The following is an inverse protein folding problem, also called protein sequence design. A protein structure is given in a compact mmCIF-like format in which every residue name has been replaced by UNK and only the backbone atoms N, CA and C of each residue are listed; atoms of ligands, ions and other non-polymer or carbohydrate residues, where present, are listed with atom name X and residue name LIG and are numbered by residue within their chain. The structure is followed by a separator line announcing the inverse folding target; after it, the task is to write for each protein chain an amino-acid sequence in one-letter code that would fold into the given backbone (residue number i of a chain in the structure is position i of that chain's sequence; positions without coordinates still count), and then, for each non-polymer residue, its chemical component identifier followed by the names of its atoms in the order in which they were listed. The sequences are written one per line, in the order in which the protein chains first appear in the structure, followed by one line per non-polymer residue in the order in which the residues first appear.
data_IF_854023299833
#
_entry.id   IF_854023299833
#
_cell.length_a   1.000
_cell.length_b   1.000
_cell.length_c   1.000
_cell.angle_alpha   90.00
_cell.angle_beta   90.00
_cell.angle_gamma   90.00
#
_symmetry.space_group_name_H-M   'P 1'
#
loop_
_entity.id
_entity.type
_entity.pdbx_description
1 polymer ?
#
# COMPACT_ATOMS: atom_id res chain seq x y z
N UNK A 1 -31.71 -27.90 -0.39
CA UNK A 1 -30.46 -28.74 -0.93
C UNK A 1 -29.74 -27.81 -1.41
N UNK A 2 -28.69 -28.56 -1.02
CA UNK A 2 -26.94 -28.11 -0.51
C UNK A 2 -26.61 -27.17 -2.10
N UNK A 3 -26.18 -25.34 -1.52
CA UNK A 3 -25.11 -25.22 -2.52
C UNK A 3 -23.87 -25.89 -1.11
N UNK A 4 -22.51 -27.17 -1.80
CA UNK A 4 -21.77 -27.45 -1.03
C UNK A 4 -20.53 -26.44 -1.74
N UNK A 5 -19.76 -26.22 -0.75
CA UNK A 5 -18.67 -25.83 -0.79
C UNK A 5 -17.58 -25.78 -2.13
N UNK A 6 -17.91 -25.38 -3.23
CA UNK A 6 -17.33 -25.65 -4.32
C UNK A 6 -15.70 -24.69 -4.42
N UNK A 7 -14.89 -25.45 -4.14
CA UNK A 7 -13.58 -24.98 -4.27
C UNK A 7 -13.58 -24.12 -5.37
N UNK A 8 -13.33 -23.04 -5.49
CA UNK A 8 -13.30 -22.56 -6.59
C UNK A 8 -12.11 -22.43 -7.04
N UNK A 9 -12.27 -22.76 -8.16
CA UNK A 9 -11.25 -22.66 -9.54
C UNK A 9 -10.24 -21.66 -9.60
N UNK A 10 -9.23 -21.86 -9.76
CA UNK A 10 -8.03 -21.01 -10.86
C UNK A 10 -8.48 -20.06 -11.79
N UNK A 11 -9.30 -20.86 -12.29
CA UNK A 11 -10.23 -19.98 -13.67
C UNK A 11 -11.09 -19.61 -14.03
N UNK A 12 -11.83 -18.83 -12.57
CA UNK A 12 -13.07 -17.96 -12.84
C UNK A 12 -12.37 -17.16 -13.40
N UNK A 13 -13.27 -15.66 -13.91
CA UNK A 13 -13.06 -14.45 -14.40
C UNK A 13 -12.55 -13.55 -13.28
N UNK A 14 -13.31 -13.44 -12.22
CA UNK A 14 -12.78 -12.66 -11.44
C UNK A 14 -11.52 -12.91 -10.71
N UNK A 15 -11.21 -14.10 -10.37
CA UNK A 15 -9.78 -14.82 -10.12
C UNK A 15 -8.54 -14.63 -10.60
N UNK A 16 -9.10 -14.56 -12.38
CA UNK A 16 -7.78 -14.43 -13.46
C UNK A 16 -8.07 -12.40 -13.45
N UNK A 17 -8.98 -11.25 -13.00
CA UNK A 17 -9.13 -9.85 -12.95
C UNK A 17 -7.66 -10.02 -11.65
N UNK A 18 -7.97 -10.43 -10.70
CA UNK A 18 -7.39 -10.11 -9.37
C UNK A 18 -6.05 -10.98 -10.03
N UNK A 19 -5.61 -11.99 -10.53
CA UNK A 19 -4.17 -12.03 -11.12
C UNK A 19 -3.52 -11.44 -11.65
N UNK A 20 -4.54 -10.61 -12.68
CA UNK A 20 -3.92 -9.63 -14.04
C UNK A 20 -3.47 -8.24 -13.24
N UNK A 21 -4.08 -7.88 -12.00
CA UNK A 21 -3.75 -6.94 -10.74
C UNK A 21 -2.56 -7.16 -10.39
N UNK A 22 -2.12 -7.93 -9.48
CA UNK A 22 -1.06 -8.52 -9.22
C UNK A 22 0.34 -8.70 -9.98
N UNK A 23 -0.20 -8.91 -11.04
CA UNK A 23 0.66 -9.17 -12.03
C UNK A 23 1.01 -7.75 -12.79
N UNK A 24 0.44 -6.59 -12.94
CA UNK A 24 0.54 -5.12 -13.13
C UNK A 24 1.57 -4.71 -11.97
N UNK A 25 1.18 -4.84 -10.71
CA UNK A 25 2.36 -4.52 -9.89
C UNK A 25 3.32 -5.12 -9.95
N UNK A 26 3.26 -6.27 -10.65
CA UNK A 26 4.97 -6.91 -10.19
C UNK A 26 5.93 -6.47 -11.71
N UNK A 27 4.79 -6.52 -12.83
CA UNK A 27 5.60 -5.98 -14.15
C UNK A 27 5.80 -4.59 -13.63
N UNK A 28 5.03 -3.35 -13.08
CA UNK A 28 5.65 -2.00 -13.13
C UNK A 28 7.02 -2.10 -12.00
N UNK A 29 7.52 -2.63 -11.25
CA UNK A 29 8.00 -2.96 -9.89
C UNK A 29 9.39 -3.29 -10.64
N UNK A 30 10.47 -2.01 -10.33
CA UNK A 30 12.03 -2.19 -10.81
C UNK A 30 12.29 -3.33 -10.07
N UNK A 31 13.94 -3.43 -9.98
CA UNK A 31 14.14 -4.83 -9.42
C UNK A 31 14.21 -4.18 -7.65
N UNK A 32 14.45 -5.71 -6.64
CA UNK A 32 13.92 -5.72 -5.71
C UNK A 32 14.90 -6.74 -4.74
N UNK A 33 15.17 -6.20 -4.03
CA UNK A 33 16.74 -7.22 -3.16
C UNK A 33 16.13 -7.95 -2.06
N UNK A 34 15.15 -6.75 -1.13
CA UNK A 34 14.78 -7.33 0.28
C UNK A 34 13.05 -6.75 -0.03
N UNK A 35 12.27 -7.86 0.58
CA UNK A 35 10.87 -7.78 0.88
C UNK A 35 10.99 -7.39 1.83
N UNK A 36 10.20 -6.16 2.79
CA UNK A 36 10.29 -6.18 4.16
C UNK A 36 8.74 -6.02 4.35
N UNK A 37 8.21 -6.44 4.97
CA UNK A 37 6.52 -6.57 5.74
C UNK A 37 6.81 -5.95 7.38
N UNK A 38 6.12 -4.70 7.52
CA UNK A 38 5.81 -3.90 8.65
C UNK A 38 4.39 -4.40 9.06
N UNK A 39 4.27 -4.27 10.54
CA UNK A 39 2.94 -4.38 11.14
C UNK A 39 2.06 -5.14 9.72
N UNK A 40 1.67 -6.43 10.66
CA UNK A 40 0.17 -7.74 10.19
C UNK A 40 -0.31 -7.14 11.27
N UNK A 41 -1.52 -7.63 10.37
CA UNK A 41 -2.67 -7.94 11.27
C UNK A 41 -3.92 -6.90 11.58
N UNK A 42 -5.00 -6.68 12.48
CA UNK A 42 -5.79 -5.94 12.61
C UNK A 42 -5.71 -4.61 12.46
N UNK A 43 -6.26 -3.29 12.04
CA UNK A 43 -6.43 -1.94 12.71
C UNK A 43 -7.90 -2.14 13.45
N UNK A 44 -7.68 -1.27 14.27
CA UNK A 44 -9.33 -0.94 14.90
C UNK A 44 -9.85 -0.40 13.52
N UNK A 45 -11.42 -0.96 14.06
CA UNK A 45 -13.01 -0.81 12.74
C UNK A 45 -12.72 -1.44 11.66
N UNK A 46 -12.15 -2.91 11.37
CA UNK A 46 -12.51 -4.44 11.01
C UNK A 46 -13.05 -4.64 11.24
N UNK A 47 -14.03 -5.33 10.60
CA UNK A 47 -14.99 -6.59 11.02
C UNK A 47 -14.15 -8.29 11.26
N UNK A 48 -12.92 -8.03 10.75
CA UNK A 48 -12.00 -9.39 10.72
C UNK A 48 -11.55 -9.52 12.21
N UNK A 49 -11.27 -11.19 12.40
CA UNK A 49 -10.31 -11.51 13.49
C UNK A 49 -8.53 -11.05 12.91
N UNK A 50 -8.21 -10.69 14.16
CA UNK A 50 -6.58 -10.15 13.77
C UNK A 50 -5.78 -11.73 13.51
N UNK A 51 -6.13 -13.36 13.77
CA UNK A 51 -5.76 -13.99 12.75
C UNK A 51 -5.94 -14.23 11.49
N UNK A 52 -7.24 -13.68 11.13
CA UNK A 52 -7.81 -13.76 9.82
C UNK A 52 -6.75 -13.04 8.91
N UNK A 53 -7.09 -11.53 9.17
CA UNK A 53 -6.36 -10.25 8.52
C UNK A 53 -4.66 -10.75 8.66
N UNK A 54 -3.94 -11.37 9.16
CA UNK A 54 -2.60 -12.00 9.54
C UNK A 54 -2.58 -12.74 8.51
N UNK A 55 -3.22 -13.79 8.16
CA UNK A 55 -3.21 -14.99 7.53
C UNK A 55 -3.75 -14.83 5.78
N UNK A 56 -4.15 -13.92 5.51
CA UNK A 56 -4.69 -12.84 4.46
C UNK A 56 -3.35 -12.16 3.81
N UNK A 57 -2.50 -11.41 4.50
CA UNK A 57 -2.12 -10.59 4.37
C UNK A 57 -0.44 -11.22 4.43
N UNK A 58 -0.34 -12.06 5.00
CA UNK A 58 1.02 -12.79 4.69
C UNK A 58 0.64 -13.32 3.25
N UNK A 59 -0.32 -14.33 3.23
CA UNK A 59 -0.16 -14.59 1.61
C UNK A 59 -0.09 -13.93 0.45
N UNK A 60 -0.67 -12.37 0.53
CA UNK A 60 -0.43 -11.61 -0.13
C UNK A 60 0.78 -11.20 -0.33
N UNK A 61 1.66 -11.46 0.72
CA UNK A 61 2.78 -10.73 0.74
C UNK A 61 3.99 -11.58 -0.17
N UNK A 62 3.25 -13.12 0.79
CA UNK A 62 4.45 -13.79 0.00
C UNK A 62 4.16 -14.54 -1.76
N UNK A 63 3.14 -14.05 -1.76
CA UNK A 63 2.78 -14.33 -3.41
C UNK A 63 3.35 -13.06 -4.15
N UNK A 64 3.26 -11.93 -3.76
CA UNK A 64 3.78 -10.92 -4.43
C UNK A 64 5.49 -11.15 -4.40
N UNK A 65 6.23 -11.70 -3.24
CA UNK A 65 7.40 -11.79 -3.13
C UNK A 65 7.71 -13.24 -4.57
N UNK A 66 7.49 -13.92 -4.46
CA UNK A 66 7.15 -15.28 -5.25
C UNK A 66 7.05 -14.61 -6.81
N UNK A 67 6.36 -13.81 -6.97
CA UNK A 67 6.06 -13.22 -8.87
C UNK A 67 6.92 -12.16 -9.17
N UNK A 68 7.39 -11.29 -7.97
CA UNK A 68 8.93 -11.07 -8.18
C UNK A 68 10.21 -11.41 -8.23
N UNK A 69 10.81 -12.54 -7.02
CA UNK A 69 11.68 -13.99 -7.96
C UNK A 69 11.26 -14.27 -8.87
N UNK A 70 10.32 -14.65 -9.52
CA UNK A 70 10.01 -15.12 -10.65
C UNK A 70 10.69 -14.31 -12.04
N UNK A 71 10.00 -12.92 -11.56
CA UNK A 71 10.46 -11.63 -12.79
C UNK A 71 12.08 -11.79 -12.77
N UNK A 72 12.36 -11.62 -11.58
CA UNK A 72 14.26 -10.87 -11.57
C UNK A 72 14.83 -12.09 -11.47
N UNK A 73 14.49 -13.66 -11.54
CA UNK A 73 14.93 -14.64 -11.41
C UNK A 73 15.96 -15.56 -10.40
N UNK A 74 15.84 -14.54 -9.11
CA UNK A 74 16.27 -14.70 -8.17
C UNK A 74 15.62 -14.07 -6.95
N UNK A 75 16.15 -14.67 -5.54
CA UNK A 75 15.83 -15.04 -4.24
C UNK A 75 15.38 -13.37 -3.78
N UNK A 76 14.78 -13.38 -3.18
CA UNK A 76 14.55 -12.23 -2.34
C UNK A 76 14.35 -12.65 -0.65
N UNK A 77 15.10 -11.79 -0.46
CA UNK A 77 15.12 -11.95 1.07
C UNK A 77 14.06 -11.20 2.07
N UNK A 78 12.86 -11.92 3.04
CA UNK A 78 11.99 -11.49 3.18
C UNK A 78 12.14 -11.36 5.05
N UNK A 79 11.64 -10.10 5.25
CA UNK A 79 12.07 -9.68 6.31
C UNK A 79 10.59 -8.89 6.99
N UNK A 80 10.58 -9.26 8.23
CA UNK A 80 8.77 -8.91 9.16
C UNK A 80 9.65 -8.75 10.70
N UNK A 81 8.78 -7.52 10.94
CA UNK A 81 8.73 -6.81 12.12
C UNK A 81 7.15 -5.96 12.17
N UNK A 82 6.57 -6.84 13.11
CA UNK A 82 5.48 -6.04 14.04
C UNK A 82 6.42 -6.28 15.84
N UNK A 83 5.73 -5.54 16.70
CA UNK A 83 6.06 -4.81 18.09
C UNK A 83 4.98 -6.21 18.58
N UNK A 84 4.07 -6.29 18.12
CA UNK A 84 2.82 -7.32 18.34
C UNK A 84 2.81 -8.71 17.71
N UNK A 85 3.81 -9.67 17.04
CA UNK A 85 4.57 -10.76 16.50
C UNK A 85 3.94 -11.49 18.36
N UNK A 86 2.88 -12.27 18.39
CA UNK A 86 3.54 -13.64 19.30
C UNK A 86 4.17 -14.85 18.78
N UNK A 87 4.47 -15.12 19.40
CA UNK A 87 5.49 -16.79 19.23
C UNK A 87 4.70 -17.86 18.14
N UNK A 88 3.56 -17.42 18.16
CA UNK A 88 2.92 -18.50 16.98
C UNK A 88 3.16 -17.96 15.93
N UNK A 89 2.87 -16.83 16.16
CA UNK A 89 2.97 -15.92 14.32
C UNK A 89 4.40 -15.85 13.98
N UNK A 90 5.63 -15.52 14.81
CA UNK A 90 6.89 -15.51 14.10
C UNK A 90 6.75 -17.22 13.87
N UNK A 91 6.71 -18.26 14.80
CA UNK A 91 6.68 -19.50 14.21
C UNK A 91 6.23 -19.84 12.74
N UNK A 92 5.27 -19.30 12.25
CA UNK A 92 4.39 -19.39 10.81
C UNK A 92 5.05 -19.00 9.81
N UNK A 93 5.88 -17.28 10.37
CA UNK A 93 6.61 -16.96 9.58
C UNK A 93 7.70 -17.09 9.00
N UNK A 94 8.27 -17.57 10.05
CA UNK A 94 9.67 -19.06 10.15
C UNK A 94 9.66 -19.89 9.07
N UNK A 95 8.63 -20.33 8.89
CA UNK A 95 7.90 -21.87 8.55
C UNK A 95 7.97 -21.42 7.30
N UNK A 96 7.53 -19.85 6.74
CA UNK A 96 7.43 -19.07 5.31
C UNK A 96 8.64 -18.66 4.77
N UNK A 97 9.72 -19.19 5.42
CA UNK A 97 10.71 -18.62 5.43
C UNK A 97 11.58 -17.46 5.60
N UNK A 98 10.95 -16.32 6.18
CA UNK A 98 10.67 -14.73 6.78
C UNK A 98 11.49 -14.87 7.90
N UNK A 99 12.57 -13.84 8.15
CA UNK A 99 13.09 -13.78 9.02
C UNK A 99 12.43 -12.31 9.66
N UNK A 100 12.12 -12.82 10.89
CA UNK A 100 11.65 -11.63 12.21
C UNK A 100 12.66 -11.28 12.88
N UNK A 101 12.64 -9.79 12.74
CA UNK A 101 13.29 -9.02 13.36
C UNK A 101 12.95 -7.78 14.75
N UNK A 102 13.74 -7.46 15.50
CA UNK A 102 13.02 -6.73 16.58
C UNK A 102 13.43 -5.37 16.31
N UNK A 103 12.13 -4.41 16.85
CA UNK A 103 11.77 -2.95 16.44
C UNK A 103 13.07 -2.45 17.29
N UNK A 104 14.02 -1.32 16.35
CA UNK A 104 13.92 -1.02 14.38
C UNK A 104 14.72 -1.89 13.43
N UNK A 105 14.74 -3.00 13.64
CA UNK A 105 15.75 -3.89 12.82
C UNK A 105 15.27 -3.71 11.45
N UNK A 106 14.14 -3.56 11.14
CA UNK A 106 13.47 -3.90 9.49
C UNK A 106 14.40 -2.58 8.55
N UNK A 107 14.50 -1.60 9.52
CA UNK A 107 14.95 -0.47 9.13
C UNK A 107 16.53 -0.37 8.04
N UNK A 108 17.05 -1.61 8.67
CA UNK A 108 18.88 -1.98 8.03
C UNK A 108 18.54 -2.80 6.88
N UNK A 109 17.07 -3.21 6.26
CA UNK A 109 16.69 -3.82 5.83
C UNK A 109 16.23 -3.09 4.28
N UNK A 110 16.17 -1.65 4.61
CA UNK A 110 15.05 -0.92 3.51
C UNK A 110 15.85 0.01 3.11
N UNK A 111 15.64 -0.25 1.32
CA UNK A 111 16.47 0.72 0.73
C UNK A 111 15.70 1.51 -0.51
N UNK A 112 16.26 1.92 -1.62
CA UNK A 112 15.63 2.20 -2.70
C UNK A 112 15.15 1.14 -3.30
N UNK A 113 15.53 -0.64 -3.17
CA UNK A 113 16.01 -1.68 -3.51
C UNK A 113 15.01 -2.68 -3.05
N UNK A 114 13.91 -2.03 -2.13
CA UNK A 114 12.56 -2.43 -1.16
C UNK A 114 11.81 -2.80 -1.87
N UNK A 115 10.98 -3.99 -1.59
CA UNK A 115 9.28 -4.07 -1.43
C UNK A 115 8.94 -3.62 -0.14
N UNK A 116 8.20 -2.84 0.06
CA UNK A 116 7.75 -2.92 1.45
C UNK A 116 6.29 -2.66 1.32
N UNK A 117 5.87 -3.92 2.48
CA UNK A 117 4.11 -4.46 3.03
C UNK A 117 4.11 -3.83 3.90
N UNK A 118 3.41 -2.71 4.25
CA UNK A 118 2.69 -2.09 5.13
C UNK A 118 1.39 -1.38 5.41
N UNK A 119 0.71 -2.86 5.61
CA UNK A 119 -0.95 -2.59 5.60
C UNK A 119 -1.07 -1.75 7.24
N UNK A 120 -2.24 -0.34 7.29
CA UNK A 120 -2.20 0.05 8.34
C UNK A 120 -1.12 0.73 8.91
N UNK A 121 -0.25 1.04 8.66
CA UNK A 121 1.13 1.57 9.25
C UNK A 121 1.17 2.73 10.00
N UNK A 122 1.35 2.68 10.86
CA UNK A 122 1.12 4.11 12.00
C UNK A 122 1.68 5.26 11.34
N UNK A 123 1.08 6.63 11.22
CA UNK A 123 1.59 7.62 10.36
C UNK A 123 3.15 8.36 10.94
N UNK A 124 3.53 8.01 12.47
CA UNK A 124 4.50 8.44 13.16
C UNK A 124 5.55 7.43 12.67
N UNK A 125 5.63 6.55 12.43
CA UNK A 125 7.12 5.39 11.67
C UNK A 125 7.07 5.71 10.02
N UNK A 126 6.48 6.68 9.91
CA UNK A 126 6.69 7.10 8.19
C UNK A 126 7.55 8.04 7.67
N UNK A 127 8.10 9.19 8.40
CA UNK A 127 9.19 9.31 8.42
C UNK A 127 10.59 9.31 8.25
N UNK A 128 10.31 7.86 9.41
CA UNK A 128 12.06 6.71 9.41
C UNK A 128 12.24 5.31 8.56
N UNK A 129 10.47 5.41 7.88
CA UNK A 129 10.16 3.92 7.42
C UNK A 129 10.42 4.23 5.42
N UNK A 130 8.82 4.53 5.29
CA UNK A 130 8.89 4.31 3.84
C UNK A 130 9.32 6.06 3.08
N UNK A 131 9.13 7.06 3.95
CA UNK A 131 9.79 8.34 3.25
C UNK A 131 11.16 8.56 3.07
N UNK A 132 11.73 7.98 4.22
CA UNK A 132 13.76 8.06 4.11
C UNK A 132 13.87 7.20 3.37
N UNK A 133 12.96 5.94 2.44
CA UNK A 133 14.04 4.73 2.39
C UNK A 133 13.68 4.58 0.45
N UNK A 134 12.54 5.58 0.51
CA UNK A 134 12.10 5.50 -0.71
C UNK A 134 12.08 4.07 -1.66
N UNK A 135 11.21 2.94 -1.26
CA UNK A 135 11.37 1.96 -1.95
C UNK A 135 10.88 1.70 -3.05
N UNK A 136 11.30 0.43 -4.05
CA UNK A 136 11.07 0.52 -5.34
C UNK A 136 9.52 0.25 -5.45
N UNK A 137 8.85 -0.76 -4.28
CA UNK A 137 7.46 -1.03 -4.20
C UNK A 137 7.16 -0.38 -3.20
N UNK A 138 5.48 0.35 -2.65
CA UNK A 138 5.36 0.15 -1.65
C UNK A 138 3.80 -0.18 -1.56
N UNK A 139 3.31 -0.78 -0.40
CA UNK A 139 1.73 -1.26 -0.61
C UNK A 139 1.47 -1.23 1.16
N UNK A 140 0.64 -0.22 1.10
CA UNK A 140 0.03 0.40 2.30
C UNK A 140 -0.97 1.84 2.40
N UNK A 141 -0.36 2.88 3.38
CA UNK A 141 -1.77 3.84 3.42
C UNK A 141 -1.15 5.03 2.16
N UNK A 142 -2.09 5.03 2.00
CA UNK A 142 -2.06 6.58 0.73
C UNK A 142 -1.06 7.41 1.17
N UNK A 143 -0.04 7.18 0.85
CA UNK A 143 1.30 8.94 0.91
C UNK A 143 0.69 9.91 0.14
N UNK A 144 0.86 11.26 0.71
CA UNK A 144 0.16 12.17 -0.52
C UNK A 144 0.44 13.90 0.31
N UNK A 145 1.11 14.93 -0.44
CA UNK A 145 1.12 16.10 0.58
C UNK A 145 0.13 16.44 1.17
N UNK A 146 -0.35 16.18 2.00
CA UNK A 146 -1.07 16.45 2.86
C UNK A 146 -2.04 15.35 3.57
N UNK A 147 -3.12 15.29 4.76
CA UNK A 147 -3.28 13.91 5.62
C UNK A 147 -2.32 13.15 6.62
N UNK A 148 -2.64 12.31 7.14
CA UNK A 148 -1.96 11.31 7.44
C UNK A 148 -0.64 12.04 7.87
N UNK A 149 0.56 12.44 7.24
CA UNK A 149 1.59 12.66 7.57
C UNK A 149 1.43 13.81 8.60
N UNK A 150 0.61 15.37 8.53
CA UNK A 150 0.47 15.68 9.62
C UNK A 150 0.47 15.61 10.91
N UNK A 151 0.11 14.28 11.32
CA UNK A 151 0.15 14.31 12.87
C UNK A 151 1.98 13.73 12.56
N UNK A 152 3.04 12.94 12.44
CA UNK A 152 4.03 12.87 12.30
C UNK A 152 4.66 14.31 12.57
N UNK A 153 4.43 15.33 12.01
CA UNK A 153 4.99 16.31 11.92
C UNK A 153 4.17 17.40 13.20
N UNK A 154 3.42 17.38 13.57
CA UNK A 154 3.07 18.28 14.93
C UNK A 154 3.28 16.85 15.82
N UNK A 155 3.40 16.00 16.34
CA UNK A 155 4.25 15.10 17.25
C UNK A 155 5.19 15.58 17.38
N UNK A 156 6.08 15.86 16.57
CA UNK A 156 7.39 16.19 16.54
C UNK A 156 7.88 17.36 16.89
N UNK A 157 7.13 18.61 16.36
CA UNK A 157 6.83 19.49 16.62
C UNK A 157 6.41 20.50 18.28
N UNK A 158 5.53 19.35 18.49
CA UNK A 158 5.55 19.24 20.23
C UNK A 158 6.38 18.34 21.00
N UNK A 159 7.02 17.85 20.97
CA UNK A 159 8.08 17.57 21.53
C UNK A 159 9.43 18.24 21.52
N UNK A 160 9.50 18.97 20.44
CA UNK A 160 10.84 19.98 19.81
C UNK A 160 10.21 21.27 20.85
N UNK A 161 9.00 21.85 20.86
CA UNK A 161 8.74 23.08 21.77
C UNK A 161 8.77 22.55 23.18
N UNK A 162 8.38 21.12 23.74
CA UNK A 162 8.45 20.83 25.15
C UNK A 162 9.66 20.40 25.18
N UNK A 163 10.85 20.17 24.66
CA UNK A 163 12.40 20.13 25.30
C UNK A 163 13.06 21.50 25.18
N UNK A 164 12.79 22.18 24.11
CA UNK A 164 13.60 23.45 23.63
C UNK A 164 13.17 24.58 24.19
N UNK A 165 11.55 24.89 24.12
CA UNK A 165 10.65 26.04 24.13
C UNK A 165 11.20 26.74 23.00
N UNK A 166 11.94 26.12 21.82
CA UNK A 166 11.35 26.97 20.20
C UNK A 166 10.40 26.59 19.63
N UNK A 167 9.52 27.89 19.06
CA UNK A 167 8.38 27.77 18.50
C UNK A 167 9.03 27.93 17.04
N UNK A 168 9.56 28.50 16.22
CA UNK A 168 10.33 27.96 15.60
C UNK A 168 10.18 26.44 14.85
N UNK A 169 9.72 26.41 13.56
CA UNK A 169 10.01 24.88 12.78
C UNK A 169 11.43 24.62 12.72
N UNK A 170 12.00 23.69 13.71
CA UNK A 170 13.23 22.87 13.53
C UNK A 170 13.35 22.41 12.12
N UNK A 171 14.83 22.83 11.49
CA UNK A 171 15.25 21.88 10.50
C UNK A 171 15.15 20.25 9.88
N UNK A 172 14.32 19.74 11.09
CA UNK A 172 14.29 18.51 11.12
C UNK A 172 12.53 17.95 10.96
N UNK A 173 11.96 19.17 11.28
CA UNK A 173 10.53 18.95 10.99
C UNK A 173 10.62 19.58 8.89
N UNK A 174 11.50 20.61 8.97
CA UNK A 174 11.66 21.10 7.72
C UNK A 174 11.51 20.14 6.41
N UNK A 175 12.49 19.27 7.05
CA UNK A 175 13.39 17.76 6.16
C UNK A 175 12.16 16.80 5.65
N UNK A 176 11.19 16.55 7.17
CA UNK A 176 10.67 15.26 6.70
C UNK A 176 9.01 16.18 5.77
N UNK A 177 8.74 17.65 5.67
CA UNK A 177 7.98 17.94 4.85
C UNK A 177 8.26 17.71 3.83
N UNK A 178 9.98 18.25 3.72
CA UNK A 178 10.19 18.43 1.88
C UNK A 178 10.70 16.87 1.52
N UNK A 179 10.94 15.77 2.33
CA UNK A 179 11.05 14.74 1.75
C UNK A 179 9.45 13.69 2.16
N UNK A 180 8.43 14.29 2.22
CA UNK A 180 7.22 13.53 1.88
C UNK A 180 6.82 14.45 1.00
N UNK A 181 6.92 15.61 0.60
CA UNK A 181 6.41 15.89 -1.36
C UNK A 181 7.63 15.40 -1.97
N UNK A 182 8.44 15.41 -1.58
CA UNK A 182 8.98 14.49 -2.94
C UNK A 182 8.50 13.01 -3.18
N UNK A 183 8.26 12.11 -2.37
CA UNK A 183 8.24 10.90 -2.28
C UNK A 183 6.75 11.08 -2.45
N UNK A 184 5.36 12.12 -2.50
CA UNK A 184 4.37 11.91 -3.17
C UNK A 184 4.43 12.38 -4.84
N UNK A 185 5.52 13.90 -4.91
CA UNK A 185 5.97 14.06 -5.89
C UNK A 185 6.94 13.14 -7.13
N UNK A 186 7.51 12.18 -6.62
CA UNK A 186 8.48 11.05 -7.35
C UNK A 186 7.52 9.48 -7.44
N UNK A 187 6.24 9.63 -6.56
CA UNK A 187 5.64 8.19 -7.23
C UNK A 187 4.07 8.29 -7.95
N UNK A 188 4.16 7.33 -8.92
CA UNK A 188 3.05 6.99 -9.23
C UNK A 188 2.29 6.28 -7.70
N UNK A 189 1.01 6.21 -7.80
CA UNK A 189 -0.45 5.90 -6.91
C UNK A 189 -1.03 5.50 -7.59
N UNK A 190 -1.83 3.84 -7.00
CA UNK A 190 -3.60 3.92 -7.28
C UNK A 190 -3.90 2.54 -6.10
N UNK A 191 -5.25 2.74 -6.22
CA UNK A 191 -5.87 1.72 -4.96
C UNK A 191 -5.51 0.69 -5.54
N UNK A 192 -5.12 -0.74 -4.04
CA UNK A 192 -4.81 -1.74 -4.07
C UNK A 192 -6.10 -2.61 -4.75
N UNK A 193 -6.11 -3.08 -5.73
CA UNK A 193 -7.69 -3.96 -6.75
C UNK A 193 -8.29 -4.89 -5.37
N UNK A 194 -9.35 -4.03 -4.67
CA UNK A 194 -10.19 -4.71 -4.13
C UNK A 194 -11.32 -5.90 -4.56
N UNK A 195 -10.56 -6.55 -5.77
CA UNK A 195 -11.31 -7.45 -6.59
C UNK A 195 -11.10 -9.18 -5.00
N UNK A 196 -9.94 -9.14 -4.52
CA UNK A 196 -10.19 -10.14 -3.56
C UNK A 196 -11.07 -9.82 -2.60
N UNK A 197 -11.18 -9.00 -1.67
CA UNK A 197 -12.55 -8.68 -0.95
C UNK A 197 -13.77 -8.93 -1.44
N UNK A 198 -13.66 -8.68 -2.66
CA UNK A 198 -14.99 -9.28 -3.32
C UNK A 198 -15.48 -10.16 -3.72
N UNK A 199 -14.45 -11.36 -3.78
CA UNK A 199 -14.27 -12.51 -3.77
C UNK A 199 -14.26 -13.01 -2.53
N UNK A 200 -14.32 -12.44 -1.08
CA UNK A 200 -14.14 -12.61 -0.11
C UNK A 200 -15.34 -11.98 0.98
N UNK A 201 -16.34 -12.01 0.01
CA UNK A 201 -17.30 -10.95 0.59
C UNK A 201 -18.04 -11.17 2.48
N UNK A 202 -17.95 -12.69 2.56
CA UNK A 202 -18.41 -13.15 3.97
C UNK A 202 -17.38 -12.78 5.00
N UNK A 203 -16.69 -12.24 4.45
CA UNK A 203 -15.64 -11.54 5.94
C UNK A 203 -15.59 -10.11 5.31
N UNK A 204 -15.13 -9.47 6.37
CA UNK A 204 -14.73 -7.87 6.15
C UNK A 204 -13.35 -7.60 5.05
N UNK A 205 -13.64 -6.36 4.88
CA UNK A 205 -12.23 -6.19 3.18
C UNK A 205 -10.75 -5.95 4.33
N UNK A 206 -10.26 -7.47 3.59
CA UNK A 206 -8.84 -7.82 4.45
C UNK A 206 -7.97 -6.14 3.68
N UNK A 207 -8.06 -5.67 2.35
CA UNK A 207 -7.48 -4.53 2.09
C UNK A 207 -8.13 -3.07 1.89
N UNK A 208 -8.82 -3.43 2.60
CA UNK A 208 -9.34 -1.58 2.43
C UNK A 208 -8.30 -0.62 2.03
N UNK A 209 -9.02 0.51 1.38
CA UNK A 209 -8.45 1.57 1.53
C UNK A 209 -6.75 1.50 1.46
N UNK A 210 -6.10 0.21 0.77
CA UNK A 210 -4.94 0.14 0.65
C UNK A 210 -4.28 0.60 -0.75
N UNK A 211 -3.46 1.22 -0.75
CA UNK A 211 -2.33 1.62 -2.24
C UNK A 211 -1.43 1.20 -2.30
N UNK A 212 -1.35 0.85 -3.84
CA UNK A 212 0.14 0.83 -4.61
C UNK A 212 0.76 2.00 -4.81
N UNK A 213 2.13 1.78 -4.11
CA UNK A 213 3.54 2.95 -4.88
C UNK A 213 4.38 2.96 -5.81
N UNK A 214 4.77 3.29 -7.18
CA UNK A 214 5.91 2.97 -8.00
C UNK A 214 7.07 4.07 -7.66
N UNK A 215 7.75 4.15 -7.92
CA UNK A 215 8.52 5.16 -7.90
C UNK A 215 7.98 5.39 -9.62
N UNK A 216 8.03 6.81 -9.89
CA UNK A 216 7.80 7.52 -11.12
C UNK A 216 9.04 7.43 -12.29
N UNK A 217 8.39 6.43 -13.30
CA UNK A 217 9.96 6.27 -14.39
C UNK A 217 9.69 7.36 -15.18
N UNK A 218 11.31 7.56 -14.91
CA UNK A 218 11.99 8.75 -15.65
C UNK A 218 11.55 8.87 -17.37
N UNK A 219 10.49 9.44 -18.05
CA UNK A 219 10.47 9.19 -19.27
C UNK A 219 11.99 10.18 -20.01
N UNK A 220 12.32 8.73 -20.76
CA UNK A 220 13.22 9.35 -20.97
C UNK A 220 12.94 10.13 -22.18
N UNK A 221 13.84 11.52 -22.18
CA UNK A 221 13.88 13.51 -22.51
C UNK A 221 13.69 13.11 -24.01
N UNK A 222 12.26 13.36 -24.55
CA UNK A 222 11.91 13.77 -25.60
C UNK A 222 11.82 14.80 -26.36
N UNK A 223 13.59 15.20 -26.14
CA UNK A 223 14.19 15.95 -27.15
C UNK A 223 15.00 15.47 -28.09
N UNK A 224 14.52 14.07 -28.82
CA UNK A 224 15.32 14.07 -30.00
C UNK A 224 14.29 13.14 -30.62
N UNK A 225 13.23 13.60 -31.16
CA UNK A 225 12.38 13.36 -32.07
C UNK A 225 12.51 14.17 -33.43
N UNK A 226 12.64 13.85 -34.31
CA UNK A 226 13.05 14.99 -35.56
C UNK A 226 11.40 14.93 -36.07
N UNK A 227 11.10 16.02 -36.86
CA UNK A 227 9.61 16.25 -36.87
C UNK A 227 8.92 15.46 -38.36
N UNK A 228 7.71 14.38 -37.73
CA UNK A 228 6.99 14.14 -38.31
C UNK A 228 6.51 12.76 -38.77
N UNK A 229 5.63 12.67 -38.76
CA UNK A 229 5.20 10.74 -38.76
C UNK A 229 3.61 10.50 -38.26
N UNK A 230 2.50 11.02 -38.61
CA UNK A 230 1.11 10.53 -38.05
C UNK A 230 1.05 9.12 -38.12
N UNK A 231 0.80 8.62 -37.56
CA UNK A 231 0.23 7.17 -37.28
C UNK A 231 -0.33 6.68 -36.01
N UNK A 232 -1.95 6.62 -36.34
CA UNK A 232 -2.77 6.31 -35.45
C UNK A 232 -2.98 4.73 -34.91
N UNK A 233 -2.61 4.31 -33.97
CA UNK A 233 -2.91 2.88 -32.89
C UNK A 233 -4.32 3.18 -31.81
N UNK A 234 -4.84 2.67 -32.03
CA UNK A 234 -5.54 3.03 -31.05
C UNK A 234 -5.58 2.14 -29.34
N UNK A 235 -5.20 3.67 -28.61
CA UNK A 235 -4.65 2.97 -27.04
C UNK A 235 -6.40 2.28 -26.15
N UNK A 236 -6.12 1.68 -25.33
CA UNK A 236 -7.03 0.91 -24.38
C UNK A 236 -7.84 2.15 -23.58
N UNK A 237 -9.29 1.99 -23.80
CA UNK A 237 -10.29 3.41 -23.19
C UNK A 237 -10.41 3.68 -21.35
N UNK A 238 -9.67 4.46 -21.33
CA UNK A 238 -9.27 4.94 -20.03
C UNK A 238 -11.05 4.93 -19.09
N UNK A 239 -11.55 4.24 -18.53
CA UNK A 239 -12.77 4.34 -17.46
C UNK A 239 -12.85 6.09 -17.22
N UNK A 240 -13.78 6.77 -17.51
CA UNK A 240 -14.58 7.64 -17.07
C UNK A 240 -14.10 8.20 -15.84
N UNK A 241 -14.19 9.27 -15.19
CA UNK A 241 -14.18 10.03 -14.05
C UNK A 241 -15.63 9.98 -13.37
N UNK A 242 -16.00 9.12 -12.41
CA UNK A 242 -17.04 9.68 -11.70
C UNK A 242 -17.26 11.13 -10.84
N UNK A 243 -18.40 11.55 -11.25
CA UNK A 243 -18.63 12.78 -11.08
C UNK A 243 -19.32 12.36 -9.47
N UNK A 244 -18.70 13.08 -8.54
CA UNK A 244 -19.45 13.26 -7.42
C UNK A 244 -20.28 14.54 -7.07
N UNK A 245 -21.38 14.83 -7.84
CA UNK A 245 -22.21 15.73 -7.71
C UNK A 245 -23.97 15.43 -7.23
N UNK A 246 -24.14 15.20 -6.49
CA UNK A 246 -25.69 15.25 -6.40
C UNK A 246 -26.17 15.62 -5.22
N UNK A 247 -26.39 16.67 -5.21
CA UNK A 247 -27.28 17.50 -3.74
C UNK A 247 -28.74 17.51 -4.46
N UNK A 248 -29.51 16.40 -3.83
CA UNK A 248 -30.59 16.29 -3.87
C UNK A 248 -31.84 16.67 -4.70
N UNK A 249 -32.84 16.58 -4.63
CA UNK A 249 -34.26 17.46 -4.49
C UNK A 249 -35.07 17.28 -3.45
N UNK A 250 -35.64 18.41 -3.46
CA UNK A 250 -36.67 18.63 -2.21
C UNK A 250 -37.99 18.46 -2.83
N UNK A 251 -38.66 17.91 -1.86
CA UNK A 251 -40.02 17.89 -1.91
C UNK A 251 -41.09 18.12 -0.83
N UNK A 252 -41.48 19.04 -1.10
CA UNK A 252 -42.90 19.36 0.37
C UNK A 252 -44.21 19.02 0.25
N UNK A 253 -44.41 18.99 1.38
CA UNK A 253 -46.08 19.15 1.99
C UNK A 253 -46.77 18.19 1.85
N UNK A 254 -47.22 17.91 3.80
CA UNK A 254 -48.41 17.43 3.77
C UNK A 254 -49.12 16.87 4.17
N UNK A 255 -50.09 17.07 5.40
CA UNK A 255 -51.56 16.07 5.89
C UNK A 255 -50.99 14.85 6.74
N UNK A 256 -51.27 14.71 7.37
CA UNK A 256 -52.39 14.80 8.49
C UNK A 256 -52.93 13.57 9.40
N UNK A 257 -53.98 13.52 10.46
CA UNK A 257 -54.57 12.19 10.78
C UNK A 257 -53.81 11.59 11.45
N UNK A 258 -54.05 10.55 12.42
CA UNK A 258 -54.70 10.67 13.84
C UNK A 258 -53.30 10.55 14.96
#
# INVERSE_FOLDING_TARGET
MARKNEILTHTQPDRQEFRASLQYIVDKTDHVDTAVCLALGKFENVELSAEEALQHQLAMFLVLCEMLEIKQNTKIKTIFQDPRFEPPEEYVITLAGGEVVKHPGALEHMTENSFVFAPYLVWPAFPDTIIKTHPALYIGNKVESGGGMGIPIAERYVRQFYVTGKREMGPDLQEIIDQTKKFADSYDKYLFDTTYDSLHTKYGSHFQNMWVHHPKRERPDSDNDPPGGASVAPGPSNPKPKDDSDHGPKGDGGSGFD
#
